data_IF_415080907305
#
_entry.id   IF_415080907305
#
_cell.length_a   1.000
_cell.length_b   1.000
_cell.length_c   1.000
_cell.angle_alpha   90.00
_cell.angle_beta   90.00
_cell.angle_gamma   90.00
#
_symmetry.space_group_name_H-M   'P 1'
#
loop_
_entity.id
_entity.type
_entity.pdbx_description
1 polymer ?
#
# COMPACT_ATOMS: atom_id res chain seq x y z
N UNK A 1 4.68 -10.76 20.39
CA UNK A 1 4.67 -11.59 20.60
C UNK A 1 4.40 -12.43 19.33
N UNK A 2 5.16 -13.17 18.84
CA UNK A 2 4.72 -13.77 17.16
C UNK A 2 3.33 -14.90 17.71
N UNK A 3 2.23 -14.83 17.05
CA UNK A 3 1.56 -15.70 16.90
C UNK A 3 1.32 -16.17 15.38
N UNK A 4 1.87 -18.00 16.12
CA UNK A 4 1.46 -18.93 14.87
C UNK A 4 0.40 -18.88 14.91
N UNK A 5 -0.16 -19.10 13.55
CA UNK A 5 -1.49 -19.69 13.04
C UNK A 5 -1.05 -20.14 11.84
N UNK A 6 -1.95 -21.69 12.26
CA UNK A 6 -1.89 -23.28 11.75
C UNK A 6 -3.49 -23.79 11.13
N UNK A 7 -3.26 -24.04 9.89
CA UNK A 7 -4.61 -24.15 9.52
C UNK A 7 -3.88 -26.11 8.57
N UNK A 8 -5.19 -27.01 9.10
CA UNK A 8 -4.85 -28.34 8.41
C UNK A 8 -5.42 -28.55 7.04
N UNK A 9 -5.07 -28.66 5.75
CA UNK A 9 -5.55 -29.65 4.88
C UNK A 9 -5.92 -30.76 4.65
N UNK A 10 -5.74 -31.64 5.39
CA UNK A 10 -5.46 -33.14 5.29
C UNK A 10 -6.91 -33.41 5.16
N UNK A 11 -8.17 -33.23 5.03
CA UNK A 11 -9.38 -33.20 4.91
C UNK A 11 -9.83 -32.59 3.79
N UNK A 12 -9.28 -32.40 3.23
CA UNK A 12 -9.18 -31.52 1.32
C UNK A 12 -9.79 -32.74 -0.04
N UNK A 13 -10.34 -32.87 -0.05
CA UNK A 13 -10.71 -33.40 -1.64
C UNK A 13 -9.18 -32.95 -2.74
N UNK A 14 -9.35 -33.62 -3.65
CA UNK A 14 -8.61 -33.12 -4.36
C UNK A 14 -8.89 -32.20 -5.68
N UNK A 15 -10.26 -31.97 -5.75
CA UNK A 15 -10.92 -31.00 -6.11
C UNK A 15 -10.72 -29.43 -4.94
N UNK A 16 -11.45 -29.95 -3.79
CA UNK A 16 -11.04 -28.94 -2.87
C UNK A 16 -9.46 -28.55 -2.41
N UNK A 17 -8.80 -28.85 -2.76
CA UNK A 17 -7.26 -28.78 -3.31
C UNK A 17 -7.13 -27.99 -4.40
N UNK A 18 -7.09 -28.02 -5.01
CA UNK A 18 -7.02 -27.66 -6.55
C UNK A 18 -7.84 -25.63 -6.27
N UNK A 19 -8.84 -26.16 -5.88
CA UNK A 19 -9.50 -24.43 -5.97
C UNK A 19 -8.80 -23.62 -4.84
N UNK A 20 -8.61 -24.48 -3.63
CA UNK A 20 -7.27 -23.87 -2.44
C UNK A 20 -6.12 -23.18 -3.18
N UNK A 21 -5.69 -23.92 -4.17
CA UNK A 21 -4.24 -23.25 -5.17
C UNK A 21 -5.01 -22.35 -5.61
N UNK A 22 -6.01 -22.13 -6.42
CA UNK A 22 -6.40 -21.26 -7.19
C UNK A 22 -7.00 -19.80 -6.78
N UNK A 23 -7.26 -20.14 -5.52
CA UNK A 23 -7.67 -18.88 -4.23
C UNK A 23 -6.41 -18.59 -3.99
N UNK A 24 -5.13 -19.27 -4.36
CA UNK A 24 -3.95 -18.43 -3.43
C UNK A 24 -3.24 -17.89 -4.26
N UNK A 25 -3.18 -18.68 -5.68
CA UNK A 25 -3.43 -17.83 -7.02
C UNK A 25 -3.79 -16.53 -7.43
N UNK A 26 -4.70 -16.29 -7.12
CA UNK A 26 -5.71 -15.53 -7.18
C UNK A 26 -5.49 -14.23 -6.49
N UNK A 27 -5.34 -14.31 -4.87
CA UNK A 27 -4.95 -13.56 -4.33
C UNK A 27 -3.89 -12.78 -4.04
N UNK A 28 -2.52 -13.43 -5.16
CA UNK A 28 -1.28 -12.61 -5.17
C UNK A 28 -1.46 -11.56 -6.13
N UNK A 29 -2.64 -11.35 -7.00
CA UNK A 29 -3.01 -9.97 -7.94
C UNK A 29 -3.72 -9.31 -7.32
N UNK A 30 -4.68 -9.35 -6.05
CA UNK A 30 -5.30 -8.79 -5.01
C UNK A 30 -4.33 -7.90 -4.46
N UNK A 31 -3.06 -8.26 -3.89
CA UNK A 31 -1.84 -7.63 -2.93
C UNK A 31 -1.58 -6.07 -3.63
N UNK A 32 -1.17 -6.17 -5.33
CA UNK A 32 -0.88 -5.08 -5.73
C UNK A 32 -1.71 -4.33 -6.49
N UNK A 33 -3.05 -4.59 -6.62
CA UNK A 33 -4.38 -3.18 -6.89
C UNK A 33 -4.32 -2.71 -5.38
N UNK A 34 -4.82 -3.73 -4.21
CA UNK A 34 -4.70 -2.75 -3.02
C UNK A 34 -3.63 -1.69 -2.38
N UNK A 35 -2.45 -2.62 -2.60
CA UNK A 35 -1.10 -1.33 -2.03
C UNK A 35 -1.53 -0.07 -3.23
N UNK A 36 -1.59 -0.52 -4.85
CA UNK A 36 -2.16 0.75 -5.46
C UNK A 36 -2.78 1.12 -4.72
N UNK A 37 -4.53 1.04 -4.48
CA UNK A 37 -5.49 2.02 -4.10
C UNK A 37 -5.13 2.68 -2.56
N UNK A 38 -4.50 1.77 -2.12
CA UNK A 38 -4.25 2.36 -0.31
C UNK A 38 -3.32 3.86 -0.66
N UNK A 39 -1.86 3.65 -2.03
CA UNK A 39 -1.08 4.01 -1.91
C UNK A 39 -0.77 4.54 -3.33
N UNK A 40 -0.66 5.39 -4.14
CA UNK A 40 -0.41 5.33 -5.66
C UNK A 40 1.04 4.80 -5.97
N UNK A 41 1.95 5.73 -4.75
CA UNK A 41 3.46 5.65 -5.10
C UNK A 41 4.27 4.25 -4.16
N UNK A 42 3.35 3.32 -3.86
CA UNK A 42 3.37 2.34 -2.98
C UNK A 42 4.83 1.66 -3.45
N UNK A 43 4.62 0.86 -4.93
CA UNK A 43 5.66 0.46 -5.45
C UNK A 43 7.00 0.78 -5.22
N UNK A 44 7.41 2.07 -5.93
CA UNK A 44 8.22 2.80 -5.21
C UNK A 44 8.78 3.16 -4.75
N UNK A 45 8.57 3.92 -3.74
CA UNK A 45 8.38 3.73 -2.18
C UNK A 45 8.98 2.71 -1.87
N UNK A 46 8.62 1.39 -1.56
CA UNK A 46 8.56 0.24 -0.99
C UNK A 46 10.01 -0.13 -1.91
N UNK A 47 10.50 0.23 -2.71
CA UNK A 47 11.73 0.04 -3.48
C UNK A 47 12.39 1.30 -3.21
N UNK A 48 12.42 2.18 -2.47
CA UNK A 48 13.64 3.16 -1.86
C UNK A 48 13.93 2.42 -0.26
N UNK A 49 12.75 2.31 0.01
CA UNK A 49 12.53 1.91 1.14
C UNK A 49 13.91 0.25 1.50
N UNK A 50 13.45 -0.20 0.40
CA UNK A 50 14.60 -1.58 -0.19
C UNK A 50 16.13 -1.38 -0.74
N UNK A 51 16.21 -0.51 -1.10
CA UNK A 51 17.46 0.31 -1.50
C UNK A 51 18.44 0.88 -0.04
N UNK A 52 17.38 1.56 0.41
CA UNK A 52 18.04 2.25 1.78
C UNK A 52 18.40 1.32 2.54
N UNK A 53 17.80 0.17 3.16
CA UNK A 53 18.18 -0.86 3.90
C UNK A 53 19.46 -1.14 3.61
N UNK A 54 19.27 -1.79 2.32
CA UNK A 54 20.44 -2.66 1.22
C UNK A 54 21.74 -1.87 1.80
N UNK A 55 21.83 -0.67 1.47
CA UNK A 55 23.19 0.76 1.25
C UNK A 55 23.50 0.51 2.98
N UNK A 56 22.66 0.83 4.22
CA UNK A 56 22.66 0.67 5.20
C UNK A 56 23.55 -0.94 5.86
N UNK A 57 23.01 -1.80 5.47
CA UNK A 57 23.62 -3.30 5.53
C UNK A 57 24.89 -3.65 4.95
N UNK A 58 25.66 -2.84 4.00
CA UNK A 58 26.64 -2.87 3.12
C UNK A 58 27.44 -2.09 3.60
N UNK A 59 27.17 -0.79 4.52
CA UNK A 59 27.76 -0.16 4.87
C UNK A 59 28.39 -0.68 6.60
N UNK A 60 27.46 -1.29 7.11
CA UNK A 60 28.17 -2.54 8.36
C UNK A 60 28.76 -3.28 8.49
N UNK A 61 28.60 -3.60 6.86
CA UNK A 61 29.68 -4.55 7.16
C UNK A 61 31.06 -4.44 6.57
N UNK A 62 31.13 -2.99 5.60
CA UNK A 62 32.57 -2.95 5.26
C UNK A 62 33.47 -1.98 6.52
N UNK A 63 32.25 -1.44 6.80
CA UNK A 63 33.43 -0.08 8.04
C UNK A 63 33.44 -0.41 9.15
N UNK A 64 33.72 -1.90 9.80
CA UNK A 64 33.75 -2.24 11.11
C UNK A 64 33.27 -1.34 12.49
N UNK A 65 32.09 -0.60 12.32
CA UNK A 65 31.71 0.59 12.72
C UNK A 65 30.59 -0.14 13.40
N UNK A 66 30.64 -1.27 14.35
CA UNK A 66 29.47 -2.29 14.24
C UNK A 66 28.29 -1.97 14.99
N UNK A 67 28.46 -0.75 15.99
CA UNK A 67 27.53 -0.19 17.16
C UNK A 67 26.36 0.74 16.39
N UNK A 68 26.58 2.11 15.73
CA UNK A 68 25.89 2.91 15.28
C UNK A 68 24.81 2.49 14.25
N UNK A 69 25.53 1.75 13.33
CA UNK A 69 25.04 0.73 11.83
C UNK A 69 24.07 0.06 12.05
N UNK A 70 24.24 -0.90 13.40
CA UNK A 70 23.37 -1.91 13.71
C UNK A 70 21.87 -1.70 14.12
N UNK A 71 21.96 -0.18 15.16
CA UNK A 71 20.38 0.27 15.16
C UNK A 71 20.27 0.99 13.79
N UNK A 72 21.10 1.58 13.03
CA UNK A 72 20.18 2.15 11.62
C UNK A 72 19.98 1.12 11.00
N UNK A 73 20.31 -0.29 11.11
CA UNK A 73 20.03 -0.89 10.01
C UNK A 73 18.71 -2.17 10.09
N UNK A 74 18.69 -2.10 11.78
CA UNK A 74 17.23 -2.39 12.25
C UNK A 74 16.63 -1.44 12.64
N UNK A 75 16.82 -0.33 12.36
CA UNK A 75 15.52 0.72 12.07
C UNK A 75 14.88 0.95 10.27
N UNK A 76 15.91 0.96 9.72
CA UNK A 76 15.88 1.08 8.42
C UNK A 76 14.72 -0.51 8.27
N UNK A 77 14.79 -1.66 8.56
CA UNK A 77 14.31 -2.93 8.69
C UNK A 77 12.54 -2.71 9.06
N UNK A 78 13.22 -2.33 9.67
CA UNK A 78 11.68 -2.11 11.01
C UNK A 78 10.57 -1.15 10.14
N UNK A 79 11.57 -0.25 9.72
CA UNK A 79 10.62 1.22 9.19
C UNK A 79 9.83 0.41 7.49
N UNK A 80 10.71 -0.47 6.47
CA UNK A 80 10.04 -1.50 5.72
C UNK A 80 9.15 -2.51 6.28
N UNK A 81 9.39 -3.02 7.08
CA UNK A 81 8.00 -4.39 7.54
C UNK A 81 6.70 -3.63 7.84
N UNK A 82 6.75 -2.00 8.81
CA UNK A 82 5.96 -1.46 9.15
C UNK A 82 5.36 -1.05 8.20
N UNK A 83 5.98 -0.33 7.04
CA UNK A 83 5.49 -0.03 5.53
C UNK A 83 4.35 -0.70 4.77
N UNK A 84 5.18 -2.06 4.40
CA UNK A 84 4.23 -2.92 4.47
C UNK A 84 3.23 -3.61 4.83
N UNK A 85 3.34 -3.36 6.33
CA UNK A 85 1.70 -3.72 7.51
C UNK A 85 0.93 -2.31 7.09
N UNK A 86 1.61 -1.26 7.30
CA UNK A 86 0.56 -0.19 7.36
C UNK A 86 -0.06 -0.62 5.76
N UNK A 87 0.25 -0.83 4.71
CA UNK A 87 0.24 -0.63 3.33
C UNK A 87 0.00 0.75 3.12
N UNK A 88 1.70 1.73 3.32
CA UNK A 88 1.90 2.81 2.73
C UNK A 88 2.36 3.42 3.86
N UNK A 89 2.85 5.14 3.51
CA UNK A 89 3.97 5.04 4.56
C UNK A 89 3.00 6.41 5.65
N UNK A 90 1.52 5.89 5.92
CA UNK A 90 0.75 6.26 6.77
C UNK A 90 0.36 5.12 8.12
N UNK A 91 0.67 5.73 8.92
CA UNK A 91 0.05 4.56 10.57
C UNK A 91 -1.26 4.74 10.38
N UNK A 92 -2.13 3.99 10.01
CA UNK A 92 -3.73 3.57 10.45
C UNK A 92 -3.64 3.37 12.01
N UNK A 93 -2.76 3.00 12.88
CA UNK A 93 -3.78 3.22 14.40
C UNK A 93 -3.17 4.44 14.93
N UNK A 94 -2.04 5.35 14.33
CA UNK A 94 -2.55 6.60 15.10
C UNK A 94 -2.52 8.02 14.11
N UNK A 95 -3.71 8.09 13.76
CA UNK A 95 -4.73 9.05 12.86
C UNK A 95 -4.37 9.39 11.64
N UNK A 96 -3.48 8.00 11.14
CA UNK A 96 -3.14 8.16 9.59
C UNK A 96 -1.51 9.48 9.82
N UNK A 97 -1.22 9.33 10.86
CA UNK A 97 0.29 10.20 10.63
C UNK A 97 1.31 9.56 9.68
N UNK A 98 1.82 10.40 8.94
CA UNK A 98 3.22 10.08 8.08
C UNK A 98 4.29 9.69 9.10
N UNK A 99 5.16 8.29 8.41
CA UNK A 99 6.62 8.22 8.83
C UNK A 99 7.51 7.84 8.12
N UNK A 100 6.90 7.74 6.63
CA UNK A 100 7.99 7.56 5.49
C UNK A 100 8.14 8.73 4.78
N UNK A 101 7.09 9.71 4.62
CA UNK A 101 6.50 10.63 3.88
C UNK A 101 6.29 11.75 4.60
N UNK A 102 6.87 13.04 4.56
CA UNK A 102 6.09 14.17 5.56
C UNK A 102 4.43 14.89 4.27
N UNK A 103 4.01 14.47 3.86
CA UNK A 103 2.87 14.70 3.04
C UNK A 103 1.67 13.76 3.98
N UNK A 104 0.62 14.71 4.52
CA UNK A 104 -0.77 14.06 5.06
C UNK A 104 -1.18 12.97 3.75
N UNK A 105 -2.07 12.21 4.71
CA UNK A 105 -2.60 11.31 3.93
C UNK A 105 -4.19 12.07 3.37
N UNK A 106 -3.91 12.08 1.31
CA UNK A 106 -5.14 12.14 0.74
C UNK A 106 -6.55 11.97 1.32
N UNK A 107 -7.71 12.62 0.85
CA UNK A 107 -8.33 11.77 1.06
C UNK A 107 -8.94 11.50 -0.19
N UNK A 108 -9.78 9.92 -0.01
CA UNK A 108 -10.00 8.81 -0.83
C UNK A 108 -8.74 8.33 -1.69
N UNK A 109 -7.97 7.96 -0.49
CA UNK A 109 -6.61 7.56 -0.90
C UNK A 109 -5.88 7.46 -2.02
N UNK A 110 -6.40 6.17 -2.90
CA UNK A 110 -6.11 5.95 -4.74
C UNK A 110 -6.98 5.86 -5.47
N UNK A 111 -8.18 6.04 -4.52
CA UNK A 111 -9.81 5.87 -5.51
C UNK A 111 -9.85 7.42 -6.39
N UNK A 112 -9.39 8.63 -5.96
CA UNK A 112 -8.87 9.87 -6.41
C UNK A 112 -7.92 10.61 -6.50
N UNK A 113 -7.66 11.61 -7.45
CA UNK A 113 -6.69 12.22 -7.21
C UNK A 113 -6.15 12.92 -6.00
N UNK A 114 -4.92 13.30 -5.64
CA UNK A 114 -4.71 13.82 -4.05
C UNK A 114 -5.01 14.96 -4.25
N UNK A 115 -5.34 16.06 -5.27
CA UNK A 115 -5.84 17.56 -5.28
C UNK A 115 -7.01 17.45 -5.89
N UNK A 116 -7.65 16.31 -6.02
CA UNK A 116 -9.21 16.68 -6.09
C UNK A 116 -10.33 16.94 -4.99
N UNK A 117 -10.30 18.16 -4.82
CA UNK A 117 -11.09 18.18 -3.24
C UNK A 117 -12.43 17.74 -3.73
N UNK A 118 -13.26 17.26 -2.37
CA UNK A 118 -14.11 16.49 -2.20
C UNK A 118 -15.72 17.46 -2.46
N UNK A 119 -15.89 18.81 -2.12
CA UNK A 119 -16.75 19.32 -2.60
C UNK A 119 -16.88 20.19 -4.06
N UNK A 120 -15.36 20.15 -4.66
CA UNK A 120 -15.53 20.64 -6.08
C UNK A 120 -16.13 19.09 -6.85
N UNK A 121 -15.69 17.89 -6.64
CA UNK A 121 -16.22 16.36 -7.12
C UNK A 121 -17.63 16.55 -7.17
N UNK A 122 -17.84 16.80 -5.58
CA UNK A 122 -19.32 16.81 -5.31
C UNK A 122 -20.62 17.85 -6.40
N UNK A 123 -20.01 18.85 -6.17
CA UNK A 123 -20.37 20.22 -7.34
C UNK A 123 -20.56 20.13 -8.17
N UNK A 124 -18.92 18.77 -9.25
CA UNK A 124 -19.26 18.62 -10.51
C UNK A 124 -20.45 17.58 -11.09
N UNK A 125 -20.56 16.18 -9.80
CA UNK A 125 -21.42 15.25 -10.08
C UNK A 125 -22.37 15.85 -10.37
N UNK A 126 -23.27 17.33 -9.12
CA UNK A 126 -24.50 18.08 -9.17
C UNK A 126 -24.87 18.41 -10.40
N UNK A 127 -23.85 19.16 -11.13
CA UNK A 127 -23.82 19.84 -12.57
C UNK A 127 -24.21 18.39 -13.59
N UNK A 128 -23.21 17.48 -13.58
CA UNK A 128 -23.31 16.32 -14.61
C UNK A 128 -23.97 15.00 -13.99
N UNK A 129 -25.30 15.07 -14.02
CA UNK A 129 -25.62 13.82 -13.45
C UNK A 129 -25.76 12.61 -13.97
N UNK A 130 -25.78 12.94 -15.39
CA UNK A 130 -25.57 11.87 -16.83
C UNK A 130 -24.42 11.08 -16.08
N UNK A 131 -23.05 11.37 -16.02
CA UNK A 131 -21.82 10.87 -15.71
C UNK A 131 -21.77 10.47 -14.39
N UNK A 132 -22.86 10.29 -13.40
CA UNK A 132 -22.36 9.66 -11.91
C UNK A 132 -22.79 8.65 -11.77
N UNK A 133 -23.05 7.90 -12.91
CA UNK A 133 -23.24 6.35 -12.89
C UNK A 133 -22.10 5.70 -13.39
N UNK A 134 -20.96 6.54 -14.43
CA UNK A 134 -19.83 5.68 -14.75
C UNK A 134 -18.83 5.77 -13.65
N UNK A 135 -19.26 7.56 -13.55
CA UNK A 135 -18.05 7.53 -11.90
C UNK A 135 -17.88 7.02 -10.94
N UNK A 136 -18.86 6.66 -10.41
CA UNK A 136 -19.50 5.72 -9.25
C UNK A 136 -19.57 4.28 -9.56
N UNK A 137 -19.22 3.87 -10.91
CA UNK A 137 -18.91 2.50 -11.32
C UNK A 137 -17.66 1.90 -10.31
N UNK A 138 -17.82 0.62 -10.02
CA UNK A 138 -16.55 0.33 -9.43
C UNK A 138 -15.42 -0.76 -10.16
N UNK A 139 -15.72 -0.38 -11.53
CA UNK A 139 -14.80 -0.79 -12.08
C UNK A 139 -13.69 0.77 -13.10
N UNK A 140 -14.44 2.18 -12.50
CA UNK A 140 -13.69 3.13 -13.31
C UNK A 140 -12.69 3.78 -11.99
N UNK A 141 -12.20 4.32 -13.00
CA UNK A 141 -10.76 5.25 -11.84
C UNK A 141 -10.95 6.62 -12.72
N UNK A 142 -10.99 7.08 -11.69
CA UNK A 142 -10.88 8.70 -11.78
C UNK A 142 -9.34 9.24 -12.07
N UNK A 143 -8.82 9.97 -12.89
CA UNK A 143 -7.46 10.21 -13.20
C UNK A 143 -7.69 12.41 -13.47
N UNK A 144 -6.73 12.48 -13.37
CA UNK A 144 -6.85 14.18 -13.42
C UNK A 144 -6.29 14.83 -14.15
N UNK A 145 -6.62 13.85 -15.45
CA UNK A 145 -7.04 14.53 -16.96
C UNK A 145 -8.15 14.72 -17.52
N UNK A 146 -9.24 14.35 -16.48
CA UNK A 146 -10.61 14.63 -16.97
C UNK A 146 -11.08 16.36 -16.50
N UNK A 147 -11.10 16.98 -17.34
CA UNK A 147 -11.15 18.34 -17.10
C UNK A 147 -12.10 19.14 -16.58
N UNK A 148 -11.99 18.45 -15.05
CA UNK A 148 -12.45 19.12 -13.90
C UNK A 148 -11.87 20.85 -13.93
N UNK A 149 -11.74 21.75 -14.79
CA UNK A 149 -11.15 23.09 -15.09
C UNK A 149 -12.07 23.91 -14.16
#
# INVERSE_FOLDING_TARGET
MPVTVTATTRDFSESESQVLDLLIAASKYLNPVFNRQSFELYKETREELVKQRFVVEILTTFNNMTVIFSEVSELAGAQLEYFDVMRGPWDRQDHHKPFVVSEEKPEGAGYYPAHLEKERWNSYLEEHPDKRMEFESLFTVITGGVGVV
#
